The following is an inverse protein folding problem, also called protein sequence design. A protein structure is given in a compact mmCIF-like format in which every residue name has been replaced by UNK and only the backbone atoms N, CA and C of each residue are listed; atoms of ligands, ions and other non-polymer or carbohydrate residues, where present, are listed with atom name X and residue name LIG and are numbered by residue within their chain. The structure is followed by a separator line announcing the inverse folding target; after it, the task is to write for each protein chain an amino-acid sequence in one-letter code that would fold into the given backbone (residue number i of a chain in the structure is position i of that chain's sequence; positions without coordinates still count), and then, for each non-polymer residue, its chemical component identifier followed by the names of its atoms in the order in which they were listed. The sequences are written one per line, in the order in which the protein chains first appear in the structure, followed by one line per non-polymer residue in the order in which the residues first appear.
data_IF_149222302228
#
_entry.id   IF_149222302228
#
_cell.length_a   1.000
_cell.length_b   1.000
_cell.length_c   1.000
_cell.angle_alpha   90.00
_cell.angle_beta   90.00
_cell.angle_gamma   90.00
#
_symmetry.space_group_name_H-M   'P 1'
#
loop_
_entity.id
_entity.type
_entity.pdbx_description
1 polymer ?
#
# COMPACT_ATOMS: atom_id res chain seq x y z
N UNK A 1 -67.99 -59.22 13.76
CA UNK A 1 -67.50 -59.20 12.62
C UNK A 1 -66.56 -58.02 11.95
N UNK A 2 -65.65 -58.70 11.03
CA UNK A 2 -64.63 -58.45 10.68
C UNK A 2 -63.96 -56.80 9.83
N UNK A 3 -62.77 -56.43 9.98
CA UNK A 3 -62.48 -55.69 9.26
C UNK A 3 -63.23 -54.43 8.44
N UNK A 4 -62.29 -53.42 8.19
CA UNK A 4 -61.06 -52.67 7.54
C UNK A 4 -60.54 -52.01 8.38
N UNK A 5 -59.35 -51.57 8.43
CA UNK A 5 -58.14 -50.86 8.92
C UNK A 5 -57.93 -49.46 7.55
N UNK A 6 -57.95 -48.48 7.84
CA UNK A 6 -57.00 -47.58 7.27
C UNK A 6 -56.22 -47.11 8.83
N UNK A 7 -54.02 -47.51 8.19
CA UNK A 7 -53.09 -46.53 8.68
C UNK A 7 -52.94 -45.58 7.93
N UNK A 8 -52.27 -44.20 8.89
CA UNK A 8 -51.34 -43.73 8.87
C UNK A 8 -50.70 -43.25 10.44
N UNK A 9 -49.71 -44.08 10.84
CA UNK A 9 -48.42 -43.44 11.08
C UNK A 9 -48.02 -41.53 11.01
N UNK A 10 -47.85 -41.89 12.21
CA UNK A 10 -46.63 -41.85 13.10
C UNK A 10 -45.34 -40.66 12.39
N UNK A 11 -45.20 -39.39 12.82
CA UNK A 11 -44.08 -38.68 12.90
C UNK A 11 -43.89 -37.68 14.17
N UNK A 12 -43.40 -38.86 15.31
CA UNK A 12 -42.75 -38.13 16.38
C UNK A 12 -41.06 -38.49 15.94
N UNK A 13 -40.14 -37.34 15.94
CA UNK A 13 -38.68 -37.50 15.75
C UNK A 13 -38.42 -36.86 14.89
N UNK A 14 -37.39 -36.24 15.44
CA UNK A 14 -35.88 -36.47 16.20
C UNK A 14 -35.21 -35.40 16.70
N UNK A 15 -34.90 -35.62 17.57
CA UNK A 15 -33.14 -34.61 17.93
C UNK A 15 -32.34 -35.01 17.56
N UNK A 16 -31.89 -34.27 16.93
CA UNK A 16 -30.07 -34.89 15.94
C UNK A 16 -29.20 -33.74 16.44
N UNK A 17 -29.13 -34.23 17.68
CA UNK A 17 -27.72 -33.99 17.69
C UNK A 17 -26.86 -34.37 16.69
N UNK A 18 -25.93 -33.30 15.96
CA UNK A 18 -24.76 -33.63 15.52
C UNK A 18 -23.95 -31.96 16.44
N UNK A 19 -23.14 -32.48 17.04
CA UNK A 19 -21.91 -32.08 17.78
C UNK A 19 -20.77 -32.46 16.64
N UNK A 20 -20.10 -31.76 16.41
CA UNK A 20 -18.55 -31.82 16.34
C UNK A 20 -18.72 -32.07 14.71
N UNK A 21 -18.06 -30.84 14.64
CA UNK A 21 -16.25 -31.26 14.04
C UNK A 21 -15.94 -31.14 12.16
N UNK A 22 -15.84 -29.79 11.98
CA UNK A 22 -14.77 -29.59 10.90
C UNK A 22 -14.43 -27.85 11.50
N UNK A 23 -13.43 -27.48 12.13
CA UNK A 23 -12.32 -27.29 11.88
C UNK A 23 -12.13 -27.11 10.51
N UNK A 24 -12.93 -26.15 9.54
CA UNK A 24 -12.61 -24.88 8.75
C UNK A 24 -11.52 -24.58 9.10
N UNK A 25 -10.59 -24.77 8.17
CA UNK A 25 -8.97 -24.86 8.84
C UNK A 25 -8.54 -23.27 8.29
N UNK A 26 -7.49 -22.76 8.98
CA UNK A 26 -6.92 -21.37 8.06
C UNK A 26 -6.58 -21.74 6.86
N UNK A 27 -7.50 -21.14 6.34
CA UNK A 27 -7.98 -21.29 4.75
C UNK A 27 -8.24 -19.45 4.85
N UNK A 28 -7.36 -18.58 5.12
CA UNK A 28 -7.77 -17.22 5.31
C UNK A 28 -6.48 -16.43 4.67
N UNK A 29 -5.10 -17.29 4.62
CA UNK A 29 -3.84 -16.31 3.81
C UNK A 29 -4.59 -16.31 2.13
N UNK A 30 -5.81 -15.73 2.10
CA UNK A 30 -5.41 -14.44 0.45
C UNK A 30 -3.91 -14.61 0.26
N UNK A 31 -3.84 -15.10 -0.84
CA UNK A 31 -2.27 -14.81 -2.15
C UNK A 31 -1.63 -13.62 -1.59
N UNK A 32 -1.09 -13.29 -0.40
CA UNK A 32 -0.60 -12.14 -0.44
C UNK A 32 0.33 -11.93 -1.23
N UNK A 33 -0.15 -10.65 -2.24
CA UNK A 33 0.22 -10.20 -3.19
C UNK A 33 1.68 -9.48 -2.96
N UNK A 34 2.99 -9.86 -3.67
CA UNK A 34 4.24 -9.17 -3.41
C UNK A 34 3.93 -8.11 -4.00
N UNK A 35 4.83 -6.93 -3.44
CA UNK A 35 4.40 -5.55 -4.38
C UNK A 35 5.92 -5.48 -4.47
N UNK A 36 5.94 -5.21 -6.00
CA UNK A 36 7.46 -4.26 -6.63
C UNK A 36 7.63 -3.32 -6.21
N UNK A 37 8.90 -3.29 -5.61
CA UNK A 37 9.43 -2.02 -5.35
C UNK A 37 10.85 -2.41 -5.87
N UNK A 38 11.39 -1.78 -6.94
CA UNK A 38 12.17 -1.63 -7.90
C UNK A 38 13.28 -1.17 -7.06
N UNK A 39 13.37 0.09 -6.67
CA UNK A 39 14.38 0.97 -6.04
C UNK A 39 14.98 -0.01 -4.36
N UNK A 40 16.02 -0.22 -4.78
CA UNK A 40 16.48 -0.94 -3.33
C UNK A 40 16.61 -0.48 -2.08
N UNK A 41 16.87 0.96 -2.58
CA UNK A 41 16.96 1.43 -0.86
C UNK A 41 15.72 2.30 -0.60
N UNK A 42 14.72 2.40 -1.57
CA UNK A 42 13.56 2.69 -0.95
C UNK A 42 12.66 1.34 -0.81
N UNK A 43 12.81 0.48 -1.45
CA UNK A 43 12.36 -0.97 -0.42
C UNK A 43 13.10 -1.65 0.75
N UNK A 44 14.19 -0.99 1.33
CA UNK A 44 14.69 -1.15 2.62
C UNK A 44 13.92 -0.85 3.69
N UNK A 45 14.02 0.74 3.27
CA UNK A 45 13.06 2.04 3.74
C UNK A 45 11.78 1.67 4.52
N UNK A 46 10.64 1.17 3.07
CA UNK A 46 9.59 0.58 3.23
C UNK A 46 9.57 -0.95 4.83
N UNK A 47 10.74 -1.80 4.42
CA UNK A 47 10.46 -2.81 5.03
C UNK A 47 10.85 -2.27 6.58
N UNK A 48 11.83 -1.40 6.66
CA UNK A 48 12.09 -0.55 8.39
C UNK A 48 10.80 -0.57 8.61
N UNK A 49 10.05 0.71 7.74
CA UNK A 49 9.01 1.09 8.29
C UNK A 49 7.92 0.10 9.23
N UNK A 50 7.62 -1.08 8.13
CA UNK A 50 6.93 -2.40 8.44
C UNK A 50 7.60 -2.80 9.28
N UNK A 51 8.60 -2.78 10.17
CA UNK A 51 9.26 -3.75 10.99
C UNK A 51 9.34 -3.00 12.32
N UNK A 52 8.66 -1.41 12.41
CA UNK A 52 8.76 -0.63 13.30
C UNK A 52 7.18 -0.75 13.39
N UNK A 53 5.97 -1.08 12.58
CA UNK A 53 4.68 -1.07 12.93
C UNK A 53 4.33 -1.70 13.85
N UNK A 54 4.75 -2.90 14.06
CA UNK A 54 4.18 -4.02 14.85
C UNK A 54 5.51 -5.29 15.37
N UNK A 55 5.84 -5.45 16.82
CA UNK A 55 6.42 -6.08 17.44
C UNK A 55 6.20 -7.87 16.31
N UNK A 56 7.41 -8.10 15.57
CA UNK A 56 7.19 -9.34 14.80
C UNK A 56 6.94 -9.91 13.12
N UNK A 57 7.06 -8.39 12.91
CA UNK A 57 6.85 -7.94 11.36
C UNK A 57 8.43 -8.54 10.75
N UNK A 58 8.76 -9.24 10.51
CA UNK A 58 9.60 -10.06 9.78
C UNK A 58 9.44 -10.53 8.44
N UNK A 59 9.89 -9.05 7.68
CA UNK A 59 9.93 -9.47 5.49
C UNK A 59 10.70 -10.16 5.39
N UNK A 60 10.58 -11.51 5.26
CA UNK A 60 11.83 -12.44 4.90
C UNK A 60 12.20 -12.56 4.02
N UNK A 61 13.17 -11.57 3.64
CA UNK A 61 14.22 -12.15 2.37
C UNK A 61 13.54 -11.67 0.45
N UNK A 62 12.48 -11.26 1.05
CA UNK A 62 11.60 -11.22 -0.33
C UNK A 62 11.07 -9.37 -0.27
N UNK A 63 10.31 -9.31 -1.18
CA UNK A 63 9.51 -7.91 -1.45
C UNK A 63 8.28 -7.62 -0.62
N UNK A 64 8.20 -6.57 0.20
CA UNK A 64 6.69 -6.69 0.85
C UNK A 64 5.22 -7.22 0.07
N UNK A 65 4.56 -7.52 1.03
CA UNK A 65 3.23 -8.09 0.35
C UNK A 65 2.26 -6.73 1.08
N UNK A 66 1.16 -6.61 0.05
CA UNK A 66 0.13 -6.13 0.10
C UNK A 66 -0.31 -5.86 1.87
N UNK A 67 -0.72 -7.12 2.35
CA UNK A 67 -0.86 -6.94 4.09
C UNK A 67 0.03 -6.12 5.35
N UNK A 68 1.45 -6.71 4.31
CA UNK A 68 2.39 -5.69 5.24
C UNK A 68 2.34 -4.19 4.72
N UNK A 69 1.90 -3.88 3.69
CA UNK A 69 1.96 -1.99 3.31
C UNK A 69 1.00 -1.36 4.24
N UNK A 70 -0.36 -2.60 4.52
CA UNK A 70 -1.32 -2.17 5.36
C UNK A 70 -0.97 -1.74 6.60
N UNK A 71 0.01 -2.47 7.06
CA UNK A 71 0.51 -2.06 8.68
C UNK A 71 0.88 -0.86 8.63
N UNK A 72 1.67 -0.29 7.90
CA UNK A 72 2.08 0.65 7.96
C UNK A 72 1.30 1.97 8.57
N UNK A 73 1.12 2.59 9.86
CA UNK A 73 -0.24 3.26 9.92
C UNK A 73 0.55 5.13 10.57
N UNK A 74 1.84 4.81 10.18
CA UNK A 74 2.84 6.20 10.25
C UNK A 74 1.84 7.26 10.10
N UNK A 75 1.82 8.69 10.08
CA UNK A 75 1.11 9.89 9.64
C UNK A 75 1.96 10.12 8.75
N UNK A 76 3.30 10.22 9.34
CA UNK A 76 4.23 10.78 8.06
C UNK A 76 5.17 9.70 7.32
N UNK A 77 6.30 9.14 6.42
CA UNK A 77 7.32 8.62 6.01
C UNK A 77 7.86 9.61 5.22
N UNK A 78 9.08 9.20 5.87
CA UNK A 78 10.38 10.62 5.37
C UNK A 78 11.36 9.15 4.58
N UNK A 79 11.00 9.16 3.42
CA UNK A 79 12.12 8.70 2.05
C UNK A 79 13.34 9.55 1.95
N UNK A 80 14.84 8.96 2.18
CA UNK A 80 15.80 9.36 2.35
C UNK A 80 16.68 8.65 1.19
N UNK A 81 17.12 9.73 0.32
CA UNK A 81 17.92 9.30 -1.00
C UNK A 81 19.70 8.56 -0.27
N UNK A 82 19.74 8.01 0.33
CA UNK A 82 21.13 7.51 0.72
C UNK A 82 22.19 6.64 -0.14
N UNK A 83 21.36 5.81 -0.91
CA UNK A 83 21.56 5.15 -1.82
C UNK A 83 21.57 5.67 -3.11
N UNK A 84 22.36 5.98 -3.79
CA UNK A 84 23.00 6.55 -5.58
C UNK A 84 22.04 6.19 -6.28
N UNK A 85 21.06 4.97 -5.89
CA UNK A 85 20.28 4.15 -7.58
C UNK A 85 18.58 4.22 -6.81
N UNK A 86 18.28 5.09 -6.50
CA UNK A 86 16.59 5.05 -6.28
C UNK A 86 16.03 5.88 -7.47
N UNK A 87 15.74 4.80 -8.27
CA UNK A 87 14.98 5.59 -9.96
C UNK A 87 13.66 5.81 -10.06
N UNK A 88 12.68 5.05 -9.51
CA UNK A 88 11.71 5.14 -9.07
C UNK A 88 10.66 4.55 -7.73
N UNK A 89 9.44 5.29 -7.82
CA UNK A 89 8.55 5.32 -6.66
C UNK A 89 7.46 4.01 -7.04
N UNK A 90 7.87 3.59 -7.69
CA UNK A 90 6.81 2.01 -8.02
C UNK A 90 6.84 1.25 -6.78
N UNK A 91 5.02 0.49 -6.26
CA UNK A 91 4.57 0.11 -5.50
C UNK A 91 4.60 1.24 -3.49
N UNK A 92 5.22 1.76 -3.78
CA UNK A 92 4.84 2.98 -3.16
C UNK A 92 3.21 3.10 -2.74
N UNK A 93 2.46 3.34 -3.85
CA UNK A 93 1.03 3.37 -3.79
C UNK A 93 0.35 2.57 -3.03
N UNK A 94 0.61 1.39 -3.21
CA UNK A 94 0.05 0.40 -2.22
C UNK A 94 0.10 0.48 -0.04
N UNK A 95 0.70 1.57 0.02
CA UNK A 95 0.20 2.11 1.42
C UNK A 95 -0.26 3.38 1.16
N UNK A 96 -1.90 2.88 2.24
CA UNK A 96 -2.84 3.38 2.12
C UNK A 96 -2.99 4.56 3.11
N UNK A 97 -2.35 4.04 4.50
CA UNK A 97 -3.22 5.00 5.62
C UNK A 97 -1.97 5.92 5.95
N UNK A 98 -1.07 6.56 4.75
CA UNK A 98 -0.59 7.46 5.18
C UNK A 98 -0.96 8.83 5.20
N UNK A 99 -0.44 9.94 6.11
CA UNK A 99 -1.01 11.38 5.33
C UNK A 99 -0.26 12.15 4.67
N UNK A 100 1.06 11.84 4.48
CA UNK A 100 2.05 12.37 4.45
C UNK A 100 3.06 11.42 3.77
N UNK A 101 4.07 12.20 3.03
CA UNK A 101 5.17 11.41 2.44
C UNK A 101 5.80 12.99 2.03
N UNK A 102 7.64 12.47 2.67
CA UNK A 102 9.06 13.50 2.49
C UNK A 102 9.89 12.38 1.61
N UNK A 103 10.88 13.09 0.57
CA UNK A 103 11.15 12.53 -0.40
C UNK A 103 12.76 13.42 -0.47
N UNK A 104 13.82 12.93 0.65
CA UNK A 104 14.94 13.60 0.70
C UNK A 104 16.02 13.43 -0.28
N UNK A 105 16.75 14.03 -1.05
CA UNK A 105 17.54 14.28 -2.01
C UNK A 105 17.62 12.92 -3.23
N UNK A 106 16.39 12.67 -3.77
CA UNK A 106 15.98 11.98 -4.68
C UNK A 106 16.30 12.99 -6.11
N UNK A 107 17.29 12.60 -6.65
CA UNK A 107 17.76 13.65 -8.19
C UNK A 107 17.20 12.58 -9.39
N UNK A 108 17.08 11.37 -9.57
CA UNK A 108 16.75 10.97 -10.27
C UNK A 108 15.69 10.11 -10.62
N UNK A 109 14.54 10.84 -9.51
CA UNK A 109 13.46 10.36 -9.89
C UNK A 109 12.81 11.33 -11.21
N UNK A 110 11.99 10.40 -12.18
CA UNK A 110 11.45 11.15 -13.12
C UNK A 110 10.06 10.75 -13.20
N UNK A 111 9.20 9.92 -12.60
CA UNK A 111 7.96 9.57 -12.25
C UNK A 111 7.56 9.69 -10.76
N UNK A 112 6.31 10.55 -10.33
CA UNK A 112 6.16 10.64 -9.04
C UNK A 112 4.44 10.16 -9.50
N UNK A 113 4.09 9.62 -10.39
CA UNK A 113 2.66 8.93 -10.73
C UNK A 113 2.24 7.99 -9.69
N UNK A 114 2.93 7.25 -9.55
CA UNK A 114 3.17 6.01 -8.06
C UNK A 114 1.92 6.79 -6.51
N UNK A 115 2.79 8.14 -6.34
CA UNK A 115 2.30 8.83 -5.01
C UNK A 115 0.34 9.23 -5.33
N UNK A 116 -0.09 9.35 -6.59
CA UNK A 116 -1.34 9.51 -7.04
C UNK A 116 -2.32 8.30 -6.73
N UNK A 117 -1.68 7.01 -6.35
CA UNK A 117 -2.72 5.97 -5.66
C UNK A 117 -2.59 5.86 -4.29
N UNK A 118 -2.25 6.95 -3.60
CA UNK A 118 -1.88 6.88 -1.60
C UNK A 118 -2.92 8.02 -1.61
N UNK A 119 -4.40 7.72 -1.99
CA UNK A 119 -5.53 8.64 -1.64
C UNK A 119 -5.79 9.59 -0.84
N UNK A 120 -4.82 8.65 0.37
CA UNK A 120 -5.30 9.72 1.80
C UNK A 120 -3.93 10.80 1.91
N UNK A 121 -3.23 11.12 1.04
CA UNK A 121 -2.02 11.82 1.02
C UNK A 121 -2.86 13.43 1.35
N UNK A 122 -2.35 13.71 2.56
CA UNK A 122 -2.54 15.49 2.87
C UNK A 122 -1.66 16.06 1.95
N UNK A 123 -0.01 15.77 3.05
CA UNK A 123 1.13 16.73 2.28
C UNK A 123 2.20 15.99 1.62
N UNK A 124 3.05 16.45 0.81
CA UNK A 124 3.87 16.01 -0.07
C UNK A 124 4.93 16.69 0.20
N UNK A 125 6.38 16.28 0.35
CA UNK A 125 7.26 17.09 0.19
C UNK A 125 8.51 16.37 -0.41
N UNK A 126 9.17 17.18 -1.19
CA UNK A 126 10.12 16.86 -1.98
C UNK A 126 11.40 17.84 -2.17
N UNK A 127 12.53 17.12 -1.58
CA UNK A 127 13.27 18.09 -1.15
C UNK A 127 14.48 17.51 -2.28
N UNK A 128 14.38 17.91 -3.33
CA UNK A 128 15.23 18.06 -4.48
C UNK A 128 16.47 19.18 -4.24
N UNK A 129 17.68 18.22 -4.07
CA UNK A 129 18.97 19.32 -4.27
C UNK A 129 19.50 18.79 -5.59
N UNK A 130 19.31 19.98 -6.74
CA UNK A 130 20.27 19.89 -8.03
C UNK A 130 20.81 20.15 -7.89
N UNK A 131 22.27 18.95 -7.93
CA UNK A 131 23.24 19.10 -8.41
C UNK A 131 23.47 19.45 -9.91
N UNK A 132 23.72 21.13 -10.08
CA UNK A 132 23.96 21.72 -11.06
C UNK A 132 23.97 21.33 -12.54
N UNK A 133 25.24 20.34 -13.03
CA UNK A 133 25.40 19.74 -13.93
C UNK A 133 24.79 18.29 -14.55
N UNK A 134 23.92 17.47 -13.67
CA UNK A 134 23.12 16.40 -14.25
C UNK A 134 21.84 16.65 -15.07
N UNK A 135 22.44 16.26 -16.45
CA UNK A 135 20.86 16.56 -17.51
C UNK A 135 19.39 16.33 -16.95
N UNK A 136 19.55 15.26 -15.95
CA UNK A 136 17.73 14.30 -16.01
C UNK A 136 17.39 15.29 -14.88
N UNK A 137 18.33 15.87 -13.44
CA UNK A 137 17.92 16.72 -12.73
C UNK A 137 17.57 18.39 -13.19
N UNK A 138 16.94 18.32 -14.61
CA UNK A 138 16.37 19.47 -15.23
C UNK A 138 15.71 19.44 -16.67
N UNK A 139 15.26 18.03 -16.26
CA UNK A 139 13.98 17.16 -17.11
C UNK A 139 12.38 17.60 -16.20
N UNK A 140 11.59 18.50 -17.33
CA UNK A 140 10.46 19.18 -16.75
C UNK A 140 9.61 17.64 -15.97
N UNK A 141 9.23 17.83 -14.46
CA UNK A 141 8.57 16.81 -13.80
C UNK A 141 6.68 17.17 -14.43
N UNK A 142 6.19 15.56 -14.50
CA UNK A 142 4.72 15.48 -14.44
C UNK A 142 3.86 15.74 -13.19
N UNK A 143 3.10 16.60 -12.52
CA UNK A 143 2.59 16.59 -11.61
C UNK A 143 0.65 16.54 -11.77
N UNK A 144 0.84 15.60 -12.70
CA UNK A 144 -1.14 15.39 -13.44
C UNK A 144 -1.66 14.41 -11.77
N UNK A 145 -0.98 13.51 -11.51
CA UNK A 145 -0.96 12.64 -10.68
C UNK A 145 -1.61 13.28 -9.21
N UNK A 146 -1.29 14.35 -9.24
CA UNK A 146 -2.53 15.11 -7.64
C UNK A 146 -3.40 15.46 -8.14
N UNK A 147 -4.10 15.43 -9.12
CA UNK A 147 -5.32 15.39 -9.39
C UNK A 147 -6.34 14.05 -8.49
N UNK A 148 -6.08 13.45 -8.49
CA UNK A 148 -6.33 12.31 -7.68
C UNK A 148 -6.37 11.73 -6.16
N UNK A 149 -5.30 12.74 -5.78
CA UNK A 149 -4.89 13.58 -4.51
C UNK A 149 -6.15 14.33 -3.78
N UNK A 150 -7.37 13.98 -3.72
CA UNK A 150 -8.24 15.13 -3.16
C UNK A 150 -8.50 15.20 -1.63
N UNK A 151 -7.77 14.98 -1.05
CA UNK A 151 -7.42 15.15 0.43
C UNK A 151 -5.92 15.90 0.55
N UNK A 152 -5.03 16.73 -0.16
CA UNK A 152 -3.90 16.89 -0.66
C UNK A 152 -4.08 18.41 0.02
N UNK A 153 -3.50 18.70 1.05
CA UNK A 153 -3.45 20.36 1.15
C UNK A 153 -2.21 21.13 1.10
N UNK A 154 -0.84 20.60 1.31
CA UNK A 154 0.16 21.17 1.21
C UNK A 154 1.02 19.92 0.17
N UNK A 155 1.44 20.82 -1.03
CA UNK A 155 2.52 20.32 -2.27
C UNK A 155 3.55 21.00 -2.05
N UNK A 156 4.97 20.56 -1.24
CA UNK A 156 5.99 21.28 -1.55
C UNK A 156 6.79 20.85 -2.75
N UNK A 157 7.13 21.16 -4.01
CA UNK A 157 7.68 20.83 -4.68
C UNK A 157 9.03 20.92 -4.51
N UNK A 158 9.42 21.82 -3.57
CA UNK A 158 10.67 22.59 -3.75
C UNK A 158 11.46 22.98 -4.82
N UNK A 159 12.58 22.59 -5.63
CA UNK A 159 13.29 23.10 -6.67
C UNK A 159 12.82 22.18 -8.11
N UNK A 160 12.08 21.85 -8.36
CA UNK A 160 11.46 20.65 -9.06
C UNK A 160 10.88 21.28 -10.40
N UNK A 161 11.37 20.68 -11.59
CA UNK A 161 11.01 21.70 -12.71
C UNK A 161 9.63 21.41 -13.23
N UNK A 162 8.79 22.20 -12.58
CA UNK A 162 7.39 21.53 -12.83
C UNK A 162 6.96 22.84 -14.49
N UNK A 163 6.18 22.22 -15.26
CA UNK A 163 5.44 23.18 -16.59
C UNK A 163 4.49 23.18 -16.82
N UNK A 164 3.53 22.41 -15.83
CA UNK A 164 1.88 22.47 -15.63
C UNK A 164 1.57 22.29 -14.29
N UNK A 165 1.14 23.44 -13.75
CA UNK A 165 0.23 23.58 -12.22
C UNK A 165 -1.51 23.69 -12.52
N UNK A 166 -1.83 22.99 -13.93
CA UNK A 166 -3.24 23.13 -13.84
C UNK A 166 -3.50 21.73 -12.85
N UNK A 167 -2.93 20.54 -12.74
CA UNK A 167 -3.14 19.63 -11.56
C UNK A 167 -3.90 20.24 -10.10
N UNK A 168 -2.91 21.60 -10.00
CA UNK A 168 -3.83 21.74 -8.90
C UNK A 168 -5.06 22.76 -8.40
N UNK A 169 -5.55 23.31 -9.81
CA UNK A 169 -6.99 24.15 -9.69
C UNK A 169 -8.23 23.22 -9.41
#
# INVERSE_FOLDING_TARGET
MMKKSRKWLIGVGMLSLFGLGILVGKYGEADEKKVYIPSAGIREQVIKEISHSEENNNVENELPTSTHLAQIKEDHIIFSNQYEESTSLEGLQEIKDVKGISLLMFNNIIDYRPLGGMENLQYIQLYYFPDTEDPVSKKAVDVSFVKNLKKLRIFDGGVLPVLDLTPFQ
#
